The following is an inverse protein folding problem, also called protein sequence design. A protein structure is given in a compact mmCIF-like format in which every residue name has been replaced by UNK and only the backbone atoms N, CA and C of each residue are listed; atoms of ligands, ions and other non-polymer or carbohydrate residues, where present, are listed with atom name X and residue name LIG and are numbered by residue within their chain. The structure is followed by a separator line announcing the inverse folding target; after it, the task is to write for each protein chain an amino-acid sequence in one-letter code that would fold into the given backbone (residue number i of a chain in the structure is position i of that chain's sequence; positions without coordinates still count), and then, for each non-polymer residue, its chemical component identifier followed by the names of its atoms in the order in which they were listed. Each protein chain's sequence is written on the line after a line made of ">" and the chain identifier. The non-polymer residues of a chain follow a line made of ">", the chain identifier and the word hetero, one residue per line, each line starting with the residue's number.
data_IF_840713819111
#
_entry.id   IF_840713819111
#
_cell.length_a   1.000
_cell.length_b   1.000
_cell.length_c   1.000
_cell.angle_alpha   90.00
_cell.angle_beta   90.00
_cell.angle_gamma   90.00
#
_symmetry.space_group_name_H-M   'P 1'
#
loop_
_entity.id
_entity.type
_entity.pdbx_description
1 polymer ?
#
# COMPACT_ATOMS: atom_id res chain seq x y z
N UNK A 1 -10.15 -45.94 35.89
CA UNK A 1 -11.28 -45.18 36.24
C UNK A 1 -11.13 -44.45 34.31
N UNK A 2 -12.04 -45.19 33.81
CA UNK A 2 -11.95 -44.59 32.28
C UNK A 2 -12.36 -42.95 32.11
N UNK A 3 -10.94 -42.01 32.03
CA UNK A 3 -11.30 -40.91 31.69
C UNK A 3 -12.32 -40.70 30.82
N UNK A 4 -13.90 -40.19 30.53
CA UNK A 4 -14.45 -39.90 29.75
C UNK A 4 -13.96 -38.53 29.10
N UNK A 5 -13.23 -38.55 27.85
CA UNK A 5 -13.16 -37.67 27.30
C UNK A 5 -14.35 -36.95 25.91
N UNK A 6 -14.97 -35.72 25.93
CA UNK A 6 -15.78 -35.23 25.14
C UNK A 6 -15.59 -35.56 24.16
N UNK A 7 -15.95 -35.98 22.50
CA UNK A 7 -15.39 -35.70 21.58
C UNK A 7 -15.75 -34.39 20.94
N UNK A 8 -14.87 -33.78 20.06
CA UNK A 8 -15.42 -32.88 19.29
C UNK A 8 -16.67 -32.55 18.52
N UNK A 9 -17.25 -31.70 18.90
CA UNK A 9 -19.11 -31.59 17.87
C UNK A 9 -18.75 -31.65 16.56
N UNK A 10 -19.34 -32.20 15.35
CA UNK A 10 -19.11 -32.76 14.40
C UNK A 10 -18.92 -31.28 13.37
N UNK A 11 -17.71 -31.09 12.43
CA UNK A 11 -17.69 -29.84 11.81
C UNK A 11 -18.56 -29.18 10.92
N UNK A 12 -18.78 -27.94 10.97
CA UNK A 12 -19.94 -26.74 11.19
C UNK A 12 -19.14 -26.25 9.62
N UNK A 13 -20.29 -26.76 8.63
CA UNK A 13 -20.11 -25.44 7.51
C UNK A 13 -20.65 -24.20 7.79
N UNK A 14 -20.96 -24.48 9.12
CA UNK A 14 -22.16 -22.06 9.02
C UNK A 14 -21.08 -21.40 9.30
N UNK A 15 -20.96 -19.78 8.17
CA UNK A 15 -20.11 -19.08 8.42
C UNK A 15 -18.27 -19.61 8.10
N UNK A 16 -17.52 -19.07 8.51
CA UNK A 16 -16.07 -19.24 7.51
C UNK A 16 -15.40 -20.84 7.83
N UNK A 17 -15.54 -21.33 6.77
CA UNK A 17 -14.75 -22.57 6.50
C UNK A 17 -13.87 -22.59 6.82
N UNK A 18 -12.64 -21.84 6.59
CA UNK A 18 -11.02 -21.51 7.63
C UNK A 18 -11.19 -21.72 8.62
N UNK A 19 -12.40 -21.17 8.96
CA UNK A 19 -11.81 -20.83 10.95
C UNK A 19 -12.33 -22.35 11.66
N UNK A 20 -13.65 -22.53 11.16
CA UNK A 20 -14.50 -24.06 11.26
C UNK A 20 -13.75 -25.27 11.48
N UNK A 21 -12.82 -25.40 10.36
CA UNK A 21 -12.18 -26.45 10.04
C UNK A 21 -10.86 -26.47 11.17
N UNK A 22 -9.98 -25.33 11.25
CA UNK A 22 -8.90 -24.71 11.86
C UNK A 22 -9.44 -25.19 13.41
N UNK A 23 -10.52 -24.61 13.84
CA UNK A 23 -11.07 -24.95 15.12
C UNK A 23 -11.30 -26.58 15.57
N UNK A 24 -12.33 -27.04 14.75
CA UNK A 24 -12.43 -28.39 14.60
C UNK A 24 -11.45 -29.59 15.09
N UNK A 25 -10.42 -28.96 13.98
CA UNK A 25 -9.21 -29.70 14.01
C UNK A 25 -8.07 -29.73 15.34
N UNK A 26 -7.91 -28.41 15.93
CA UNK A 26 -7.54 -28.27 16.89
C UNK A 26 -8.57 -29.23 18.05
N UNK A 27 -9.67 -29.25 17.72
CA UNK A 27 -10.75 -29.37 19.35
C UNK A 27 -10.34 -31.12 18.72
N UNK A 28 -10.49 -32.08 17.96
CA UNK A 28 -9.78 -33.27 17.74
C UNK A 28 -8.51 -33.67 18.13
N UNK A 29 -7.35 -32.90 17.90
CA UNK A 29 -6.41 -33.05 18.43
C UNK A 29 -6.24 -32.94 19.82
N UNK A 30 -7.18 -32.60 20.34
CA UNK A 30 -6.89 -31.72 22.08
C UNK A 30 -8.00 -33.31 22.48
N UNK A 31 -8.63 -34.06 21.51
CA UNK A 31 -9.48 -35.08 22.22
C UNK A 31 -8.46 -36.26 21.79
N UNK A 32 -8.08 -36.25 20.84
CA UNK A 32 -7.08 -37.89 20.45
C UNK A 32 -6.06 -37.88 22.08
N UNK A 33 -5.32 -36.77 22.02
CA UNK A 33 -4.51 -36.61 22.99
C UNK A 33 -5.10 -36.64 24.38
N UNK A 34 -5.99 -36.25 25.01
CA UNK A 34 -7.04 -36.60 25.85
C UNK A 34 -7.26 -38.42 26.11
N UNK A 35 -7.86 -38.52 25.41
CA UNK A 35 -8.03 -39.89 24.95
C UNK A 35 -7.19 -41.18 25.05
N UNK A 36 -5.54 -40.56 24.94
CA UNK A 36 -4.84 -41.44 24.09
C UNK A 36 -4.86 -42.50 23.20
N UNK A 37 -5.82 -41.66 22.25
CA UNK A 37 -6.14 -42.13 21.24
C UNK A 37 -4.96 -41.76 19.79
N UNK A 38 -4.32 -40.77 20.29
CA UNK A 38 -3.18 -40.61 19.33
C UNK A 38 -1.96 -41.51 19.54
N UNK A 39 -1.92 -42.50 20.57
CA UNK A 39 -1.05 -43.19 20.47
C UNK A 39 -1.22 -44.79 19.93
N UNK A 40 -2.37 -44.43 19.28
CA UNK A 40 -3.10 -45.78 18.83
C UNK A 40 -2.72 -46.18 17.32
N UNK A 41 -2.84 -47.22 16.67
CA UNK A 41 -2.78 -47.62 15.36
C UNK A 41 -2.98 -46.21 14.60
N UNK A 42 -2.70 -46.27 13.64
CA UNK A 42 -2.87 -45.42 12.12
C UNK A 42 -4.48 -45.24 11.53
N UNK A 43 -4.83 -46.59 11.28
CA UNK A 43 -5.51 -47.25 10.76
C UNK A 43 -7.56 -46.79 11.84
N UNK A 44 -6.74 -46.92 12.89
CA UNK A 44 -7.99 -46.24 13.89
C UNK A 44 -7.59 -45.08 14.58
N UNK A 45 -7.26 -44.74 14.24
CA UNK A 45 -6.80 -42.69 14.25
C UNK A 45 -7.75 -42.33 13.18
N UNK A 46 -7.41 -43.06 11.97
CA UNK A 46 -8.26 -42.69 10.38
C UNK A 46 -9.57 -42.60 11.02
N UNK A 47 -9.88 -43.97 11.50
CA UNK A 47 -11.37 -44.43 11.64
C UNK A 47 -11.81 -43.29 13.04
N UNK A 48 -11.51 -42.88 13.88
CA UNK A 48 -12.26 -42.05 14.39
C UNK A 48 -12.31 -40.32 13.88
N UNK A 49 -11.07 -40.36 13.12
CA UNK A 49 -11.44 -39.03 12.53
C UNK A 49 -12.61 -39.26 11.22
N UNK A 50 -12.76 -39.90 11.20
CA UNK A 50 -14.06 -40.32 10.07
C UNK A 50 -14.86 -39.97 10.59
N UNK A 51 -15.05 -40.95 11.91
CA UNK A 51 -16.45 -40.66 12.74
C UNK A 51 -16.93 -39.43 13.42
N UNK A 52 -16.10 -39.02 14.24
CA UNK A 52 -16.60 -37.45 14.67
C UNK A 52 -16.02 -36.24 13.79
N UNK A 53 -15.42 -36.62 12.48
CA UNK A 53 -16.17 -35.09 11.61
C UNK A 53 -16.94 -34.90 11.14
N UNK A 54 -17.82 -35.06 11.06
CA UNK A 54 -19.30 -35.72 10.97
C UNK A 54 -19.33 -35.52 9.21
N UNK A 55 -20.81 -35.67 8.48
CA UNK A 55 -21.46 -35.84 6.96
C UNK A 55 -20.54 -34.72 6.16
N UNK A 56 -20.37 -33.85 6.54
CA UNK A 56 -19.90 -32.59 5.69
C UNK A 56 -18.30 -32.96 5.61
N UNK A 57 -17.77 -33.64 6.80
CA UNK A 57 -16.02 -33.92 6.56
C UNK A 57 -16.12 -35.33 5.65
N UNK A 58 -16.56 -35.99 6.34
CA UNK A 58 -17.33 -37.50 5.42
C UNK A 58 -17.22 -37.03 4.03
N UNK A 59 -18.04 -36.61 3.46
CA UNK A 59 -18.25 -36.27 2.26
C UNK A 59 -17.06 -35.71 1.55
N UNK A 60 -16.28 -35.00 1.97
CA UNK A 60 -14.95 -34.79 1.64
C UNK A 60 -14.13 -35.33 1.43
N UNK A 61 -13.67 -36.44 2.52
CA UNK A 61 -12.69 -37.29 2.59
C UNK A 61 -13.28 -37.94 1.50
N UNK A 62 -14.09 -38.87 1.07
CA UNK A 62 -14.98 -39.77 0.13
C UNK A 62 -14.03 -39.05 -1.02
N UNK A 63 -14.61 -37.54 -1.35
CA UNK A 63 -14.33 -37.01 -2.63
C UNK A 63 -12.44 -36.73 -2.57
N UNK A 64 -11.91 -36.44 -1.46
CA UNK A 64 -10.37 -36.73 -1.32
C UNK A 64 -9.58 -37.62 -2.33
N UNK A 65 -10.06 -39.17 -1.51
CA UNK A 65 -9.70 -39.74 -1.37
C UNK A 65 -10.46 -40.78 -2.63
N UNK A 66 -11.25 -40.94 -3.43
CA UNK A 66 -11.79 -41.40 -4.43
C UNK A 66 -10.54 -42.73 -5.09
N UNK A 67 -9.31 -41.98 -5.33
CA UNK A 67 -8.61 -42.74 -6.72
C UNK A 67 -7.47 -43.00 -5.37
N UNK A 68 -7.70 -43.16 -4.40
CA UNK A 68 -6.15 -43.34 -3.55
C UNK A 68 -6.67 -44.05 -2.21
N UNK A 69 -7.52 -45.53 -2.49
CA UNK A 69 -8.29 -45.53 -0.92
C UNK A 69 -7.42 -46.37 -0.03
N UNK A 70 -6.27 -46.54 0.04
CA UNK A 70 -5.11 -46.68 0.96
C UNK A 70 -4.88 -45.65 2.00
N UNK A 71 -5.05 -44.50 1.39
CA UNK A 71 -4.30 -43.43 2.39
C UNK A 71 -5.53 -43.03 2.91
N UNK A 72 -7.34 -43.87 2.90
CA UNK A 72 -8.39 -43.48 3.90
C UNK A 72 -8.20 -43.95 5.54
N UNK A 73 -6.73 -45.23 5.50
CA UNK A 73 -6.67 -46.03 6.74
C UNK A 73 -5.37 -44.76 7.05
N UNK A 74 -5.44 -43.44 6.93
CA UNK A 74 -4.15 -43.47 7.94
C UNK A 74 -4.49 -41.40 7.70
N UNK A 75 -4.83 -41.72 9.05
CA UNK A 75 -4.86 -40.14 9.97
C UNK A 75 -4.18 -38.78 9.79
N UNK A 76 -2.54 -38.98 9.69
CA UNK A 76 -1.80 -37.79 8.81
C UNK A 76 -2.17 -37.20 7.45
N UNK A 77 -1.98 -38.50 6.46
CA UNK A 77 -2.35 -38.23 5.10
C UNK A 77 -3.90 -37.45 4.64
N UNK A 78 -4.85 -37.81 5.76
CA UNK A 78 -6.13 -37.84 5.76
C UNK A 78 -5.99 -36.08 6.54
N UNK A 79 -5.73 -36.10 7.36
CA UNK A 79 -5.57 -34.33 8.06
C UNK A 79 -4.58 -32.99 7.05
N UNK A 80 -3.77 -34.17 6.09
CA UNK A 80 -3.03 -33.09 5.26
C UNK A 80 -4.00 -32.81 4.07
N UNK A 81 -4.55 -33.90 3.42
CA UNK A 81 -5.34 -33.22 2.34
C UNK A 81 -6.64 -32.80 2.91
N UNK A 82 -7.58 -32.79 4.28
CA UNK A 82 -8.03 -32.07 4.77
C UNK A 82 -7.83 -30.56 5.14
N UNK A 83 -6.49 -30.21 5.71
CA UNK A 83 -5.87 -29.39 5.40
C UNK A 83 -5.23 -28.11 4.22
N UNK A 84 -5.33 -29.20 3.27
CA UNK A 84 -4.94 -28.60 2.04
C UNK A 84 -6.57 -28.24 1.04
N UNK A 85 -7.25 -29.23 1.38
CA UNK A 85 -9.20 -28.88 1.15
C UNK A 85 -9.47 -27.41 1.56
N UNK A 86 -9.43 -27.32 3.14
CA UNK A 86 -9.85 -26.51 3.71
C UNK A 86 -9.51 -24.83 4.16
N UNK A 87 -7.80 -25.29 3.68
CA UNK A 87 -7.10 -23.78 3.67
C UNK A 87 -6.56 -24.13 2.67
N UNK A 88 -7.27 -23.98 1.35
CA UNK A 88 -7.03 -23.74 0.06
C UNK A 88 -5.73 -23.01 0.11
N UNK A 89 -4.48 -22.86 -0.37
CA UNK A 89 -3.40 -22.23 -0.46
C UNK A 89 -3.58 -20.75 -1.31
N UNK A 90 -3.60 -19.78 -0.53
CA UNK A 90 -3.83 -18.85 -0.55
C UNK A 90 -2.94 -17.93 -1.90
N UNK A 91 -3.53 -17.13 -2.90
CA UNK A 91 -2.51 -17.03 -3.71
C UNK A 91 -1.85 -15.72 -3.82
N UNK A 92 -0.70 -16.16 -3.31
CA UNK A 92 0.19 -15.09 -2.75
C UNK A 92 0.38 -13.73 -3.30
N UNK A 93 0.24 -13.77 -5.17
CA UNK A 93 0.02 -12.69 -5.71
C UNK A 93 -0.72 -12.28 -5.40
N UNK A 94 -2.21 -12.58 -5.07
CA UNK A 94 -3.59 -11.88 -4.97
C UNK A 94 -3.53 -11.01 -3.44
N UNK A 95 -2.79 -12.14 -2.21
CA UNK A 95 -2.51 -11.88 -1.27
C UNK A 95 -1.38 -10.40 -0.68
N UNK A 96 0.15 -10.38 -2.04
CA UNK A 96 1.13 -9.01 -1.88
C UNK A 96 0.00 -7.87 -2.84
N UNK A 97 -0.99 -8.45 -3.83
CA UNK A 97 -1.52 -7.20 -4.38
C UNK A 97 -3.07 -6.85 -2.92
N UNK A 98 -3.38 -7.06 -2.42
CA UNK A 98 -4.26 -6.82 -1.33
C UNK A 98 -3.52 -6.12 -0.20
N UNK A 99 -2.34 -6.24 0.10
CA UNK A 99 -1.47 -5.93 1.01
C UNK A 99 -1.47 -4.82 0.17
N UNK A 100 -0.35 -4.55 -0.83
CA UNK A 100 0.06 -3.56 -1.45
C UNK A 100 -1.09 -2.13 -1.56
N UNK A 101 -2.38 -2.47 -2.45
CA UNK A 101 -3.70 -1.97 -2.54
C UNK A 101 -4.15 -1.41 -1.34
N UNK A 102 -3.64 -2.43 0.27
CA UNK A 102 -4.61 -1.82 1.57
C UNK A 102 -4.09 -0.26 1.81
N UNK A 103 -5.07 0.85 2.66
CA UNK A 103 -4.76 2.24 2.78
C UNK A 103 -5.26 2.25 4.12
N UNK A 104 -4.58 3.18 5.05
CA UNK A 104 -5.07 4.13 6.61
C UNK A 104 -6.17 4.46 6.10
N UNK A 105 -6.86 4.01 6.86
CA UNK A 105 -8.26 4.79 7.14
C UNK A 105 -7.80 6.09 8.28
N UNK A 106 -8.70 7.27 8.26
CA UNK A 106 -8.31 8.97 9.01
C UNK A 106 -8.26 8.45 10.03
N UNK A 107 -8.98 7.59 10.84
CA UNK A 107 -9.32 7.46 12.07
C UNK A 107 -8.58 6.63 12.81
N UNK A 108 -7.55 6.01 12.35
CA UNK A 108 -6.93 4.77 12.89
C UNK A 108 -5.81 4.80 13.26
N UNK A 109 -5.00 4.80 14.37
CA UNK A 109 -3.55 5.38 14.49
C UNK A 109 -2.73 4.72 13.63
N UNK A 110 -1.37 4.77 13.80
CA UNK A 110 -0.43 4.42 12.79
C UNK A 110 0.25 3.44 13.67
N UNK A 111 -0.38 2.86 14.61
CA UNK A 111 0.44 1.78 15.66
C UNK A 111 -0.78 0.61 15.13
N UNK A 112 -1.86 0.90 15.13
CA UNK A 112 -2.92 -0.17 15.21
C UNK A 112 -2.97 -0.25 13.43
N UNK A 113 -2.70 0.62 12.45
CA UNK A 113 -2.10 -0.33 11.17
C UNK A 113 -1.22 -0.64 10.79
N UNK A 114 0.07 -0.63 11.75
CA UNK A 114 0.73 -1.48 11.51
C UNK A 114 0.67 -2.71 11.84
N UNK A 115 -0.34 -3.05 12.88
CA UNK A 115 -0.65 -4.77 13.23
C UNK A 115 -1.60 -4.89 12.14
N UNK A 116 -2.71 -4.31 11.40
CA UNK A 116 -3.31 -4.97 10.39
C UNK A 116 -2.57 -5.33 9.22
N UNK A 117 -1.65 -3.97 8.61
CA UNK A 117 -0.32 -4.83 7.94
C UNK A 117 0.42 -5.80 8.29
N UNK A 118 0.87 -6.28 9.38
CA UNK A 118 1.37 -7.56 9.61
C UNK A 118 0.57 -8.26 9.46
N UNK A 119 -0.70 -8.22 10.30
CA UNK A 119 -1.31 -9.67 9.70
C UNK A 119 -1.99 -10.02 8.15
N UNK A 120 -2.12 -8.64 7.73
CA UNK A 120 -1.69 -9.17 6.35
C UNK A 120 -0.80 -9.76 5.48
N UNK A 121 0.45 -9.11 6.10
CA UNK A 121 2.04 -10.24 5.51
C UNK A 121 1.81 -11.16 5.83
N UNK A 122 1.55 -12.08 6.85
CA UNK A 122 1.28 -13.43 7.37
C UNK A 122 1.53 -14.17 6.03
N UNK A 123 0.49 -13.96 5.13
CA UNK A 123 -0.10 -14.44 3.73
C UNK A 123 0.48 -14.19 2.47
N UNK A 124 1.62 -12.68 2.61
CA UNK A 124 2.09 -12.84 1.53
C UNK A 124 3.53 -13.45 1.52
N UNK A 125 4.09 -14.23 2.43
CA UNK A 125 5.46 -14.90 2.31
C UNK A 125 6.44 -14.22 2.33
N UNK A 126 6.26 -13.05 3.16
CA UNK A 126 7.52 -11.71 3.17
C UNK A 126 8.65 -12.14 3.79
N UNK A 127 8.36 -13.29 4.68
CA UNK A 127 9.41 -13.98 5.47
C UNK A 127 10.42 -12.41 6.50
N UNK A 128 11.27 -12.54 6.57
CA UNK A 128 12.24 -12.06 7.81
C UNK A 128 12.13 -10.27 6.94
N UNK A 129 11.70 -10.13 5.97
CA UNK A 129 11.63 -8.35 5.16
C UNK A 129 10.38 -8.05 5.75
N UNK A 130 9.39 -8.74 6.39
CA UNK A 130 8.05 -8.23 6.84
C UNK A 130 7.85 -6.89 7.11
N UNK A 131 9.08 -6.13 8.51
CA UNK A 131 8.47 -4.96 8.98
C UNK A 131 9.28 -3.85 8.08
N UNK A 132 10.52 -4.38 6.99
CA UNK A 132 11.23 -3.49 5.67
C UNK A 132 10.36 -3.21 4.99
N UNK A 133 9.27 -4.45 4.18
CA UNK A 133 8.08 -3.39 3.47
C UNK A 133 7.02 -2.96 4.12
N UNK A 134 6.97 -3.12 5.37
CA UNK A 134 6.02 -2.47 6.06
C UNK A 134 6.05 -0.52 5.84
N UNK A 135 8.11 -0.90 6.70
CA UNK A 135 8.24 0.48 6.47
C UNK A 135 7.91 1.14 5.81
N UNK A 136 8.43 0.53 4.35
CA UNK A 136 8.80 0.92 2.81
C UNK A 136 7.01 1.00 1.89
N UNK A 137 6.56 0.65 3.00
CA UNK A 137 4.77 0.54 2.16
C UNK A 137 4.34 2.55 2.87
N UNK A 138 4.46 2.12 3.99
CA UNK A 138 4.35 3.46 4.80
C UNK A 138 4.73 4.76 4.30
N UNK A 139 6.10 4.74 4.10
CA UNK A 139 6.66 6.01 3.40
C UNK A 139 6.32 6.20 2.11
N UNK A 140 5.92 5.22 1.44
CA UNK A 140 4.86 5.84 0.52
C UNK A 140 3.59 5.98 0.38
N UNK A 141 2.70 5.72 1.70
CA UNK A 141 1.41 5.93 1.70
C UNK A 141 1.32 7.72 2.34
N UNK A 142 1.86 8.17 3.23
CA UNK A 142 2.64 9.43 3.70
C UNK A 142 2.76 10.12 2.37
N UNK A 143 1.40 11.33 2.17
CA UNK A 143 2.01 12.23 1.43
C UNK A 143 2.52 13.82 1.65
N UNK A 144 3.25 13.83 3.22
CA UNK A 144 4.04 14.76 3.70
C UNK A 144 5.33 14.62 3.01
N UNK A 145 5.70 15.64 2.41
CA UNK A 145 6.99 15.51 1.97
C UNK A 145 8.49 16.00 3.19
N UNK A 146 7.95 16.60 3.99
CA UNK A 146 8.88 16.96 5.21
C UNK A 146 8.95 15.80 6.06
N UNK A 147 8.15 15.15 6.29
CA UNK A 147 8.05 13.58 7.00
C UNK A 147 9.18 12.72 6.02
N UNK A 148 8.63 13.04 4.75
CA UNK A 148 9.28 11.97 4.24
C UNK A 148 11.01 12.52 3.76
N UNK A 149 11.19 13.53 3.51
CA UNK A 149 12.54 13.70 3.83
C UNK A 149 12.89 13.69 5.38
N UNK A 150 12.79 13.84 6.16
CA UNK A 150 13.63 13.71 7.71
C UNK A 150 13.30 12.53 7.65
N UNK A 151 13.32 10.89 7.19
CA UNK A 151 12.89 9.40 7.13
C UNK A 151 13.83 9.18 6.27
N UNK A 152 13.99 10.09 4.86
CA UNK A 152 15.02 9.38 4.21
C UNK A 152 16.52 9.94 4.88
N UNK A 153 16.69 10.65 5.70
CA UNK A 153 17.98 11.37 6.10
C UNK A 153 18.47 10.31 7.19
N UNK A 154 17.76 8.94 7.63
CA UNK A 154 17.95 8.39 8.47
C UNK A 154 18.70 6.85 8.09
N UNK A 155 19.84 7.03 8.47
CA UNK A 155 20.60 5.46 7.65
C UNK A 155 19.75 4.25 8.59
N UNK A 156 19.57 3.56 7.87
CA UNK A 156 19.37 1.96 8.03
C UNK A 156 17.49 2.12 9.04
N UNK A 157 16.90 2.70 8.77
CA UNK A 157 15.76 3.37 9.78
C UNK A 157 14.94 2.15 9.44
N UNK A 158 14.84 1.47 11.02
CA UNK A 158 13.69 0.30 10.71
C UNK A 158 12.25 1.20 11.70
N UNK A 159 11.70 0.12 11.20
CA UNK A 159 9.88 -0.12 11.34
C UNK A 159 9.91 1.06 12.77
N UNK A 160 10.64 0.93 13.93
CA UNK A 160 10.48 1.19 15.06
C UNK A 160 10.66 2.59 15.30
N UNK A 161 11.79 2.78 14.33
CA UNK A 161 12.19 4.25 14.36
C UNK A 161 11.64 4.96 13.60
N UNK A 162 10.67 4.25 12.30
CA UNK A 162 9.69 5.38 11.82
C UNK A 162 8.55 5.62 12.43
N UNK A 163 8.23 5.04 13.47
CA UNK A 163 6.85 4.84 14.74
C UNK A 163 7.70 6.38 15.42
N UNK A 164 8.84 6.53 15.90
CA UNK A 164 8.97 6.95 16.94
C UNK A 164 9.21 8.48 15.75
N UNK A 165 9.25 8.77 14.96
CA UNK A 165 9.92 9.99 13.78
C UNK A 165 8.46 10.37 13.33
N UNK A 166 7.44 9.19 13.23
CA UNK A 166 6.07 9.84 12.47
C UNK A 166 5.54 10.62 14.10
N UNK A 167 5.14 9.76 15.29
CA UNK A 167 5.00 10.53 16.07
C UNK A 167 5.27 11.80 16.83
N UNK A 168 7.10 12.30 16.41
CA UNK A 168 7.48 13.57 16.76
C UNK A 168 7.24 14.46 16.14
N UNK A 169 7.11 14.02 14.51
CA UNK A 169 6.63 14.69 13.28
C UNK A 169 4.81 15.34 13.74
N UNK A 170 4.00 14.62 14.00
CA UNK A 170 2.50 14.63 14.05
C UNK A 170 2.67 15.85 15.22
N UNK A 171 3.34 15.58 16.39
CA UNK A 171 2.83 16.69 17.66
C UNK A 171 4.12 17.83 17.40
N UNK A 172 5.09 17.89 16.35
CA UNK A 172 5.16 19.30 15.79
C UNK A 172 4.08 20.07 15.25
N UNK A 173 3.56 19.02 14.32
CA UNK A 173 2.31 19.71 13.38
C UNK A 173 1.17 20.35 14.10
N UNK A 174 0.85 19.46 15.38
CA UNK A 174 -0.03 19.93 16.42
C UNK A 174 0.05 21.57 17.12
N UNK A 175 1.27 21.50 17.46
CA UNK A 175 1.95 22.18 18.19
C UNK A 175 1.87 23.57 17.29
N UNK A 176 2.48 23.72 16.53
CA UNK A 176 2.63 24.92 15.36
C UNK A 176 1.08 25.45 14.53
N UNK A 177 -0.31 24.19 14.28
CA UNK A 177 -1.15 24.64 14.55
C UNK A 177 -2.31 25.22 15.51
N UNK A 178 -1.65 25.17 16.97
CA UNK A 178 -1.89 25.76 17.74
C UNK A 178 -1.68 27.29 18.25
N UNK A 179 -0.27 27.13 17.66
CA UNK A 179 0.37 28.59 17.92
C UNK A 179 0.13 29.66 16.84
N UNK A 180 -0.17 29.40 15.76
CA UNK A 180 -0.85 30.03 14.37
C UNK A 180 -2.26 30.51 14.99
N UNK A 181 -3.16 29.35 15.53
CA UNK A 181 -4.48 30.11 16.25
C UNK A 181 -4.61 30.89 17.26
N UNK A 182 -3.39 31.18 18.03
CA UNK A 182 -3.29 31.87 19.12
C UNK A 182 -2.68 33.09 18.64
N UNK A 183 -2.25 33.37 17.89
CA UNK A 183 -1.37 34.60 16.90
C UNK A 183 -3.00 35.08 16.44
N UNK A 184 -3.50 34.42 15.82
CA UNK A 184 -4.85 35.04 14.94
C UNK A 184 -5.40 35.81 16.25
N UNK A 185 -6.11 35.42 17.17
CA UNK A 185 -6.78 35.69 18.37
C UNK A 185 -6.27 36.97 19.21
N UNK A 186 -4.98 36.91 19.06
CA UNK A 186 -4.23 38.66 19.57
C UNK A 186 -4.41 39.41 19.00
N UNK A 187 -4.28 39.63 17.57
CA UNK A 187 -4.76 40.64 16.31
C UNK A 187 -5.80 41.39 16.44
N UNK A 188 -6.58 40.43 16.62
CA UNK A 188 -8.47 41.10 16.90
C UNK A 188 -8.44 41.99 17.55
N UNK A 189 -7.74 41.89 18.92
CA UNK A 189 -8.06 42.39 20.19
C UNK A 189 -6.92 43.82 20.59
N UNK A 190 -6.62 44.74 19.53
CA UNK A 190 -6.29 45.35 19.96
C UNK A 190 -6.28 46.59 18.90
N UNK A 191 -8.00 46.81 18.20
CA UNK A 191 -8.37 48.02 18.27
C UNK A 191 -8.23 48.86 19.45
N UNK A 192 -7.56 49.49 19.80
CA UNK A 192 -8.06 50.67 21.01
C UNK A 192 -8.41 51.80 20.22
N UNK A 193 -9.69 51.94 20.21
CA UNK A 193 -10.18 53.30 19.97
C UNK A 193 -9.75 54.58 20.67
N UNK A 194 -8.85 55.33 20.04
CA UNK A 194 -8.41 56.92 20.71
C UNK A 194 -9.49 57.82 19.42
N UNK A 195 -9.98 58.62 20.32
CA UNK A 195 -10.07 59.98 19.96
C UNK A 195 -11.14 60.64 19.53
N UNK A 196 -12.53 61.32 19.89
CA UNK A 196 -13.55 61.88 19.54
C UNK A 196 -12.68 63.43 19.96
N UNK A 197 -12.48 64.42 19.04
CA UNK A 197 -12.55 65.48 19.25
C UNK A 197 -13.57 66.12 18.12
N UNK A 198 -15.06 66.79 17.99
CA UNK A 198 -15.24 67.41 17.25
C UNK A 198 -15.40 68.48 16.82
N UNK A 199 -15.74 69.44 15.49
CA UNK A 199 -15.65 70.64 15.19
C UNK A 199 -16.71 70.09 14.01
N UNK A 200 -17.39 71.73 14.00
CA UNK A 200 -19.21 71.73 13.18
C UNK A 200 -18.34 72.98 12.09
N UNK A 201 -19.56 72.46 10.85
CA UNK A 201 -20.26 73.40 10.52
C UNK A 201 -19.39 73.81 9.14
N UNK A 202 -20.57 73.65 8.05
CA UNK A 202 -20.79 74.79 6.94
C UNK A 202 -19.83 75.08 5.57
N UNK A 203 -20.52 74.97 4.24
CA UNK A 203 -21.33 74.85 3.60
C UNK A 203 -21.85 74.58 2.01
N UNK A 204 -22.99 74.47 1.60
CA UNK A 204 -23.81 74.91 0.12
C UNK A 204 -22.39 74.41 -0.55
N UNK A 205 -23.17 74.06 -1.96
CA UNK A 205 -24.40 74.57 -2.90
C UNK A 205 -24.90 73.51 -3.98
N UNK A 206 -26.06 72.58 -4.36
CA UNK A 206 -26.30 72.73 -5.31
C UNK A 206 -26.26 71.99 -6.34
N UNK A 207 -26.78 70.89 -7.53
CA UNK A 207 -28.47 70.97 -7.90
C UNK A 207 -28.61 69.68 -8.55
N UNK A 208 -29.67 69.17 -8.42
CA UNK A 208 -30.37 68.51 -9.14
C UNK A 208 -30.09 67.40 -10.61
N UNK A 209 -30.26 66.60 -11.25
CA UNK A 209 -31.76 65.43 -10.63
C UNK A 209 -31.34 64.54 -11.36
N UNK A 210 -32.28 63.64 -11.63
CA UNK A 210 -32.74 62.44 -12.50
C UNK A 210 -31.90 61.20 -12.58
N UNK A 211 -32.27 60.46 -11.51
CA UNK A 211 -32.57 59.07 -11.78
C UNK A 211 -33.16 58.33 -13.18
N UNK A 212 -32.28 57.40 -13.54
CA UNK A 212 -32.70 56.20 -14.68
C UNK A 212 -32.17 55.24 -14.53
N UNK A 213 -32.48 54.17 -14.58
CA UNK A 213 -31.45 52.86 -14.06
C UNK A 213 -30.94 52.23 -15.37
N UNK A 214 -29.75 51.75 -15.15
CA UNK A 214 -28.74 51.71 -15.87
C UNK A 214 -28.07 50.48 -15.32
N UNK A 215 -27.88 49.58 -15.46
CA UNK A 215 -26.93 47.99 -14.79
C UNK A 215 -25.85 48.60 -15.92
N UNK A 216 -24.82 49.09 -15.21
CA UNK A 216 -23.15 48.61 -15.71
C UNK A 216 -22.45 48.95 -14.39
N UNK A 217 -22.41 47.33 -14.13
CA UNK A 217 -21.30 47.30 -13.15
C UNK A 217 -20.34 46.65 -13.86
N UNK A 218 -19.00 47.67 -13.63
CA UNK A 218 -17.56 48.21 -14.13
C UNK A 218 -17.24 46.98 -13.42
N UNK A 219 -16.94 45.35 -13.67
CA UNK A 219 -16.39 44.13 -13.42
C UNK A 219 -14.50 44.58 -13.72
N UNK A 220 -14.26 44.83 -11.76
CA UNK A 220 -12.87 44.69 -11.82
C UNK A 220 -11.63 43.80 -13.05
N UNK A 221 -11.15 44.55 -13.67
CA UNK A 221 -10.20 43.75 -14.20
C UNK A 221 -8.83 43.02 -13.53
N UNK A 222 -9.62 41.68 -13.71
CA UNK A 222 -9.14 40.49 -12.57
C UNK A 222 -7.65 40.04 -13.35
N UNK A 223 -6.74 40.14 -12.98
CA UNK A 223 -5.17 39.79 -13.27
C UNK A 223 -5.43 38.21 -13.19
N UNK A 224 -6.40 37.82 -14.31
CA UNK A 224 -5.77 36.49 -14.29
C UNK A 224 -5.22 35.90 -15.55
N UNK A 225 -3.69 35.13 -14.85
CA UNK A 225 -2.56 34.59 -15.55
C UNK A 225 -2.81 33.88 -16.98
N UNK A 226 -2.35 34.03 -18.04
CA UNK A 226 -2.79 33.07 -19.02
C UNK A 226 -2.54 31.64 -18.65
N UNK A 227 -3.42 30.28 -19.11
CA UNK A 227 -3.10 29.40 -18.47
C UNK A 227 -1.90 28.58 -19.36
N UNK A 228 -0.81 28.23 -18.27
CA UNK A 228 0.38 27.73 -18.83
C UNK A 228 0.31 26.41 -19.99
N UNK A 229 -0.72 25.58 -20.21
CA UNK A 229 -1.02 24.53 -21.22
C UNK A 229 -1.04 25.47 -22.65
N UNK A 230 -1.82 25.90 -22.55
CA UNK A 230 -2.19 26.53 -24.37
C UNK A 230 -2.01 28.20 -24.29
N UNK A 231 -1.22 28.65 -23.41
CA UNK A 231 -1.58 30.10 -23.53
C UNK A 231 -2.10 31.21 -23.74
N UNK A 232 -3.67 30.63 -23.52
CA UNK A 232 -5.06 31.44 -23.99
C UNK A 232 -5.58 31.67 -22.88
N UNK A 233 -6.57 32.05 -22.48
CA UNK A 233 -7.68 32.44 -21.55
C UNK A 233 -9.16 31.74 -21.91
N UNK A 234 -9.42 30.58 -20.84
CA UNK A 234 -10.47 29.50 -20.90
C UNK A 234 -11.04 29.52 -19.64
N UNK A 235 -12.31 29.24 -19.58
CA UNK A 235 -12.95 28.44 -18.50
C UNK A 235 -11.60 26.93 -18.01
N UNK A 236 -11.61 26.55 -16.78
CA UNK A 236 -10.36 25.61 -15.74
C UNK A 236 -10.56 24.41 -16.95
N UNK A 237 -12.00 24.27 -17.66
CA UNK A 237 -12.44 22.50 -17.50
C UNK A 237 -12.59 22.63 -19.36
N UNK A 238 -12.74 23.52 -19.77
CA UNK A 238 -12.43 23.71 -21.31
C UNK A 238 -11.13 24.08 -22.03
N UNK A 239 -10.36 23.56 -21.31
CA UNK A 239 -8.50 24.04 -22.22
C UNK A 239 -8.68 23.53 -23.86
N UNK A 240 -8.12 24.03 -24.82
CA UNK A 240 -8.49 23.65 -26.31
C UNK A 240 -7.20 23.07 -26.23
N UNK A 241 -6.41 23.13 -25.58
CA UNK A 241 -5.20 22.03 -25.71
C UNK A 241 -5.44 20.74 -24.86
N UNK A 242 -6.60 20.58 -24.31
CA UNK A 242 -7.01 18.84 -23.86
C UNK A 242 -7.73 17.84 -24.96
N UNK A 243 -6.38 17.20 -24.95
CA UNK A 243 -6.39 15.86 -25.72
C UNK A 243 -5.94 15.78 -27.17
N UNK A 244 -4.83 17.38 -27.34
CA UNK A 244 -3.88 17.53 -28.25
C UNK A 244 -2.78 16.40 -27.60
N UNK A 245 -2.16 15.91 -28.44
CA UNK A 245 -0.90 15.40 -28.86
C UNK A 245 0.32 16.35 -29.16
N UNK A 246 1.45 16.18 -28.12
CA UNK A 246 2.58 16.77 -28.29
C UNK A 246 3.51 15.86 -29.55
N UNK A 247 4.03 16.66 -30.59
CA UNK A 247 5.30 16.24 -31.53
C UNK A 247 6.69 15.45 -30.39
N UNK A 248 6.73 16.11 -29.29
CA UNK A 248 7.75 14.76 -28.58
C UNK A 248 6.86 13.97 -28.32
N UNK A 249 7.62 12.67 -27.57
CA UNK A 249 7.35 11.19 -27.22
C UNK A 249 6.25 11.17 -26.17
N UNK A 250 4.93 11.04 -25.99
CA UNK A 250 4.31 10.53 -25.16
C UNK A 250 3.82 11.85 -24.26
N UNK A 251 3.89 13.02 -24.35
CA UNK A 251 3.14 13.39 -23.68
C UNK A 251 1.69 14.51 -24.31
N UNK A 252 0.79 14.52 -23.72
CA UNK A 252 -0.80 15.10 -24.45
C UNK A 252 -0.96 16.42 -23.21
N UNK A 253 -2.26 17.08 -23.56
CA UNK A 253 -2.73 18.08 -23.07
C UNK A 253 -2.02 19.49 -22.71
N UNK A 254 -1.13 19.83 -24.02
CA UNK A 254 -0.83 21.16 -24.30
C UNK A 254 -0.05 21.24 -25.57
N UNK A 255 0.05 22.64 -26.41
CA UNK A 255 0.58 22.54 -27.54
C UNK A 255 1.65 22.49 -27.30
N UNK A 256 2.39 23.01 -28.66
CA UNK A 256 4.07 22.30 -28.64
C UNK A 256 4.50 23.85 -28.61
N UNK A 257 4.38 24.52 -28.52
CA UNK A 257 5.26 26.23 -27.84
C UNK A 257 4.99 26.60 -26.66
N UNK A 258 3.81 25.58 -25.76
CA UNK A 258 3.75 25.38 -24.28
C UNK A 258 4.73 24.38 -24.19
N UNK A 259 5.01 23.16 -24.74
CA UNK A 259 6.35 22.13 -23.63
C UNK A 259 6.99 22.93 -23.20
N UNK A 260 7.05 22.10 -22.38
CA UNK A 260 8.17 22.24 -20.53
C UNK A 260 9.49 21.83 -21.57
N UNK A 261 9.71 21.17 -22.11
CA UNK A 261 10.59 21.18 -22.96
C UNK A 261 11.04 21.20 -23.81
N UNK A 262 12.36 22.22 -24.26
CA UNK A 262 13.09 22.71 -25.09
C UNK A 262 13.31 22.41 -26.31
N UNK A 263 13.49 22.06 -27.46
CA UNK A 263 13.91 21.33 -28.37
C UNK A 263 15.28 21.15 -28.24
N UNK A 264 15.71 20.07 -27.62
CA UNK A 264 17.25 19.83 -27.91
C UNK A 264 17.84 19.18 -29.29
N UNK A 265 18.74 19.88 -30.10
CA UNK A 265 18.75 19.06 -31.34
C UNK A 265 19.20 17.78 -31.50
N UNK A 266 18.67 17.17 -32.60
CA UNK A 266 18.95 15.78 -32.73
C UNK A 266 19.99 15.26 -33.14
N UNK A 267 20.68 14.81 -32.02
CA UNK A 267 21.78 13.93 -32.03
C UNK A 267 21.67 12.70 -31.34
N UNK A 268 21.99 12.07 -31.90
CA UNK A 268 21.96 9.88 -31.74
C UNK A 268 22.43 9.88 -30.08
N UNK A 269 21.45 9.31 -29.37
CA UNK A 269 22.07 8.92 -27.95
C UNK A 269 22.81 7.62 -28.59
N UNK A 270 24.36 7.46 -28.60
CA UNK A 270 24.77 6.24 -28.45
C UNK A 270 24.25 5.61 -26.81
N UNK A 271 23.97 4.39 -26.53
CA UNK A 271 24.15 3.29 -25.60
C UNK A 271 24.96 3.76 -24.94
N UNK A 272 25.18 3.62 -23.48
CA UNK A 272 26.00 3.91 -22.57
C UNK A 272 26.38 2.03 -22.50
N UNK A 273 27.72 1.43 -23.38
CA UNK A 273 27.79 0.17 -23.16
C UNK A 273 28.66 0.14 -21.72
N UNK A 274 28.02 -1.19 -21.18
CA UNK A 274 28.68 -1.47 -19.69
C UNK A 274 30.89 -1.32 -20.13
N UNK A 275 31.33 -1.04 -19.21
CA UNK A 275 33.06 -1.05 -18.65
C UNK A 275 33.17 -2.33 -19.19
N UNK A 276 34.30 -2.86 -19.73
CA UNK A 276 34.94 -3.98 -19.87
C UNK A 276 35.07 -4.71 -18.35
N UNK A 277 34.38 -5.71 -19.02
CA UNK A 277 34.95 -6.95 -17.17
C UNK A 277 36.23 -6.83 -16.86
N UNK A 278 37.40 -6.28 -17.37
CA UNK A 278 38.82 -6.12 -17.41
C UNK A 278 38.84 -5.31 -15.67
N UNK A 279 38.10 -4.37 -15.50
CA UNK A 279 38.08 -2.88 -15.14
C UNK A 279 37.38 -3.53 -13.57
N UNK A 280 36.73 -4.81 -13.10
CA UNK A 280 35.99 -4.88 -11.69
C UNK A 280 37.09 -5.40 -10.98
N UNK A 281 37.21 -4.45 -9.86
CA UNK A 281 38.13 -4.62 -8.52
C UNK A 281 37.75 -6.13 -8.04
N UNK A 282 37.94 -6.80 -8.11
CA UNK A 282 38.40 -8.90 -7.53
C UNK A 282 37.80 -8.21 -6.04
N UNK A 283 38.42 -7.71 -5.34
CA UNK A 283 38.38 -7.70 -4.07
C UNK A 283 37.40 -7.73 -3.49
N UNK A 284 36.50 -6.59 -4.32
CA UNK A 284 34.71 -6.40 -3.82
C UNK A 284 33.84 -6.96 -3.56
N UNK A 285 33.85 -8.11 -4.63
CA UNK A 285 32.79 -9.03 -5.17
C UNK A 285 33.14 -10.41 -5.30
N UNK A 286 33.25 -10.90 -4.20
CA UNK A 286 33.86 -12.46 -4.37
C UNK A 286 33.07 -13.49 -4.76
N UNK A 287 32.04 -13.27 -5.08
CA UNK A 287 30.64 -14.33 -5.65
C UNK A 287 30.40 -14.33 -7.01
N UNK A 288 31.14 -13.55 -7.93
CA UNK A 288 31.06 -13.20 -9.67
C UNK A 288 31.02 -14.54 -10.28
N UNK A 289 31.72 -15.56 -9.74
CA UNK A 289 32.41 -16.85 -10.88
C UNK A 289 31.35 -17.47 -11.42
N UNK A 290 30.02 -17.56 -11.05
CA UNK A 290 28.95 -17.60 -12.28
C UNK A 290 28.72 -17.35 -13.42
N UNK A 291 29.30 -15.72 -13.89
CA UNK A 291 28.95 -14.94 -14.47
C UNK A 291 30.29 -15.43 -15.60
N UNK A 292 31.26 -15.58 -15.32
CA UNK A 292 32.65 -16.45 -16.31
C UNK A 292 31.90 -17.14 -17.24
N UNK A 293 31.40 -18.41 -16.79
CA UNK A 293 31.10 -19.64 -17.37
C UNK A 293 29.97 -19.56 -18.56
N UNK A 294 29.31 -18.37 -18.47
CA UNK A 294 27.99 -18.09 -19.81
C UNK A 294 29.08 -17.58 -21.23
N UNK A 295 30.42 -17.07 -21.19
CA UNK A 295 30.96 -16.06 -21.77
C UNK A 295 31.67 -17.14 -22.23
N UNK A 296 32.11 -17.97 -21.66
CA UNK A 296 33.41 -19.22 -22.42
C UNK A 296 32.49 -19.79 -23.85
N UNK A 297 31.10 -20.42 -22.47
CA UNK A 297 30.42 -21.19 -23.58
C UNK A 297 30.13 -20.65 -25.14
N UNK A 298 29.97 -19.14 -25.17
CA UNK A 298 29.55 -18.49 -26.10
C UNK A 298 31.09 -18.20 -27.17
N UNK A 299 32.05 -18.32 -26.82
CA UNK A 299 33.40 -17.93 -27.81
C UNK A 299 33.86 -19.30 -28.29
N UNK A 300 33.69 -20.32 -27.56
CA UNK A 300 33.92 -21.77 -28.40
C UNK A 300 32.67 -22.06 -29.38
N UNK A 301 31.90 -21.38 -29.56
CA UNK A 301 30.92 -21.89 -30.93
C UNK A 301 31.04 -21.10 -31.91
N UNK A 302 32.15 -20.45 -32.09
CA UNK A 302 32.29 -19.26 -32.86
C UNK A 302 33.40 -19.67 -34.24
N UNK A 303 34.30 -20.49 -33.41
CA UNK A 303 35.77 -20.81 -34.05
C UNK A 303 35.36 -22.66 -34.84
N UNK A 304 34.31 -23.21 -34.54
CA UNK A 304 34.24 -24.73 -35.72
C UNK A 304 33.14 -24.69 -36.54
N UNK A 305 33.38 -23.22 -37.18
CA UNK A 305 32.33 -22.89 -38.50
C UNK A 305 33.26 -22.10 -39.56
N UNK A 306 34.50 -23.02 -39.83
CA UNK A 306 34.99 -22.68 -41.25
C UNK A 306 35.43 -23.96 -41.72
#
# INVERSE_FOLDING_TARGET
>A
MDIYVRPPEPLSDNGDMVLNWQKWRKDFMIFMKASNSINKERDYQAYLLRTYIGKIGQDVIEKIVSNHLKERDDMNILLAKLDKYFLPPKNEVIERYNFFKSRKNSDVSIENYIVYLKNKATTCNFGNMTDSIIRDKLIIEFDDKQMRQKLFNVKNLNLSEFISIFNEHKSAMQKKKQDTNQNRKQIDGNNIKNDNVSAKNVTHSDKETNNSNGKGKRVRRQNKKNYSKCNQRHPMQTCPASGFKCEEPYKYNHYTNCCPVQPTDTEKMEHPTAPPLSDIDHMLYPNLDHVKTSQETLKGMVMDGK
#
